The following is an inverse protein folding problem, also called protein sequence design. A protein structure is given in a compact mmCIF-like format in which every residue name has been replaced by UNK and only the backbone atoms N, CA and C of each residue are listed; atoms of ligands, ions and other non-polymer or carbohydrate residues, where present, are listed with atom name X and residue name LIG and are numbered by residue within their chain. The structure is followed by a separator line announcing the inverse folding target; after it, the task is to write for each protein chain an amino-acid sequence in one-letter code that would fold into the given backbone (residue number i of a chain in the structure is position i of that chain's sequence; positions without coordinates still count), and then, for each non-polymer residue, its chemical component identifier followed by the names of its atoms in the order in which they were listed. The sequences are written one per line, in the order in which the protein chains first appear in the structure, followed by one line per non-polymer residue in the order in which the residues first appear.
data_IF_994526846996
#
_entry.id   IF_994526846996
#
_cell.length_a   1.000
_cell.length_b   1.000
_cell.length_c   1.000
_cell.angle_alpha   90.00
_cell.angle_beta   90.00
_cell.angle_gamma   90.00
#
_symmetry.space_group_name_H-M   'P 1'
#
loop_
_entity.id
_entity.type
_entity.pdbx_description
1 polymer ?
#
# COMPACT_ATOMS: atom_id res chain seq x y z
N UNK A 1 5.24 16.82 -14.06
CA UNK A 1 4.18 16.20 -14.43
C UNK A 1 3.27 16.17 -12.90
N UNK A 2 3.32 16.54 -12.02
CA UNK A 2 3.00 16.69 -10.58
C UNK A 2 1.87 17.88 -10.13
N UNK A 3 2.58 18.75 -10.76
CA UNK A 3 2.35 20.29 -10.33
C UNK A 3 0.66 20.70 -11.12
N UNK A 4 0.27 19.98 -12.11
CA UNK A 4 -0.66 20.02 -12.82
C UNK A 4 -1.63 19.39 -12.46
N UNK A 5 -1.30 17.92 -11.78
CA UNK A 5 -2.68 17.06 -11.31
C UNK A 5 -2.36 17.46 -10.26
N UNK A 6 -1.82 18.39 -9.43
CA UNK A 6 -2.21 18.99 -7.97
C UNK A 6 -3.40 20.30 -8.16
N UNK A 7 -3.05 20.94 -9.56
CA UNK A 7 -3.88 22.03 -9.63
C UNK A 7 -5.16 21.79 -10.37
N UNK A 8 -5.10 20.14 -11.19
CA UNK A 8 -6.50 19.55 -11.58
C UNK A 8 -6.95 19.31 -10.70
N UNK A 9 -6.83 18.63 -9.38
CA UNK A 9 -7.62 18.23 -8.02
C UNK A 9 -7.83 19.89 -7.41
N UNK A 10 -7.44 20.54 -7.35
CA UNK A 10 -8.05 21.61 -6.53
C UNK A 10 -8.97 22.64 -7.03
N UNK A 11 -8.64 22.20 -9.06
CA UNK A 11 -9.70 22.87 -9.87
C UNK A 11 -10.93 22.12 -9.46
N UNK A 12 -11.26 20.37 -9.03
CA UNK A 12 -12.12 20.03 -8.78
C UNK A 12 -13.07 20.14 -7.05
N UNK A 13 -12.47 20.54 -6.46
CA UNK A 13 -12.74 21.28 -5.59
C UNK A 13 -13.48 22.83 -5.71
N UNK A 14 -12.49 23.37 -6.60
CA UNK A 14 -13.61 24.81 -6.79
C UNK A 14 -15.00 24.70 -7.73
N UNK A 15 -14.97 23.65 -8.22
CA UNK A 15 -15.98 23.45 -9.32
C UNK A 15 -17.19 22.57 -8.32
N UNK A 16 -16.76 21.84 -7.05
CA UNK A 16 -17.92 21.31 -6.39
C UNK A 16 -18.11 22.34 -5.23
N UNK A 17 -17.37 23.09 -4.55
CA UNK A 17 -17.52 24.63 -3.99
C UNK A 17 -18.30 25.43 -4.55
N UNK A 18 -18.69 25.74 -6.10
CA UNK A 18 -19.51 26.86 -6.89
C UNK A 18 -20.62 25.92 -6.54
N UNK A 19 -20.86 25.03 -6.78
CA UNK A 19 -22.57 24.38 -7.02
C UNK A 19 -23.60 24.38 -5.39
N UNK A 20 -22.43 25.18 -4.28
CA UNK A 20 -23.14 25.39 -2.57
C UNK A 20 -22.49 26.41 -2.58
N UNK A 21 -23.54 27.43 -1.63
CA UNK A 21 -23.50 28.68 -1.17
C UNK A 21 -21.90 28.76 -0.60
N UNK A 22 -21.78 30.16 -0.23
CA UNK A 22 -20.37 30.07 0.66
C UNK A 22 -20.56 29.45 2.21
N UNK A 23 -19.37 28.88 2.52
CA UNK A 23 -19.15 28.71 4.16
C UNK A 23 -19.54 27.26 4.27
N UNK A 24 -20.59 26.55 3.07
CA UNK A 24 -21.65 25.18 3.15
C UNK A 24 -20.23 23.81 2.99
N UNK A 25 -19.33 24.44 2.32
CA UNK A 25 -18.19 23.33 1.71
C UNK A 25 -16.92 23.76 2.34
N UNK A 26 -16.91 22.21 3.47
CA UNK A 26 -15.48 22.54 4.37
C UNK A 26 -14.18 22.70 3.10
N UNK A 27 -13.57 23.54 3.54
CA UNK A 27 -12.22 24.35 2.85
C UNK A 27 -11.35 22.83 2.57
N UNK A 28 -11.14 22.29 2.02
CA UNK A 28 -10.28 20.98 1.10
C UNK A 28 -8.81 21.35 1.00
N UNK A 29 -7.79 21.22 2.07
CA UNK A 29 -6.63 21.11 1.85
C UNK A 29 -5.49 19.67 1.39
N UNK A 30 -4.66 19.86 0.74
CA UNK A 30 -3.60 18.74 0.31
C UNK A 30 -2.68 18.52 1.59
N UNK A 31 -2.60 17.33 1.92
CA UNK A 31 -1.60 16.99 3.00
C UNK A 31 -0.41 16.78 2.59
N UNK A 32 0.62 17.31 3.50
CA UNK A 32 1.80 17.81 3.84
C UNK A 32 2.79 16.66 3.96
N UNK A 33 3.58 15.67 3.08
CA UNK A 33 4.54 14.66 3.37
C UNK A 33 5.48 15.23 3.17
N UNK A 34 6.62 15.12 4.21
CA UNK A 34 7.99 15.70 3.98
C UNK A 34 8.04 17.07 3.67
N UNK A 35 6.78 18.00 3.69
CA UNK A 35 7.06 19.36 2.81
C UNK A 35 6.70 19.48 1.60
N UNK A 36 6.28 18.29 0.89
CA UNK A 36 5.89 17.99 -0.22
C UNK A 36 4.57 17.65 -0.30
N UNK A 37 3.63 18.54 -1.32
CA UNK A 37 1.91 18.44 -1.43
C UNK A 37 1.73 16.64 -1.83
N UNK A 38 1.19 16.54 -0.64
CA UNK A 38 0.45 14.87 -0.83
C UNK A 38 -0.83 14.92 -1.07
N UNK A 39 -1.39 13.62 -1.53
CA UNK A 39 -2.80 13.51 -1.58
C UNK A 39 -3.22 12.11 -0.57
N UNK A 40 -4.22 12.59 0.49
CA UNK A 40 -4.99 11.28 0.91
C UNK A 40 -6.18 10.42 0.06
N UNK A 41 -6.06 9.45 -0.01
CA UNK A 41 -6.82 8.95 -1.06
C UNK A 41 -7.49 7.71 0.21
N UNK A 42 -8.07 7.93 1.12
CA UNK A 42 -8.67 6.42 2.06
C UNK A 42 -9.71 5.60 1.04
N UNK A 43 -9.85 4.74 1.24
CA UNK A 43 -10.73 3.89 0.91
C UNK A 43 -11.47 2.73 1.96
N UNK A 44 -12.69 3.05 2.48
CA UNK A 44 -13.22 2.16 3.43
C UNK A 44 -13.78 1.16 2.82
N UNK A 45 -13.04 -0.55 3.96
CA UNK A 45 -13.91 -1.53 3.38
C UNK A 45 -15.45 -1.78 3.55
N UNK A 46 -16.39 -0.41 4.20
CA UNK A 46 -17.68 -1.40 4.25
C UNK A 46 -18.18 0.53 4.28
N UNK A 47 -19.66 0.22 3.71
CA UNK A 47 -20.47 1.47 3.85
C UNK A 47 -21.96 0.72 4.54
N UNK A 48 -22.65 2.21 5.24
CA UNK A 48 -24.06 1.95 5.95
C UNK A 48 -24.97 1.32 4.89
N UNK A 49 -25.52 0.05 5.30
CA UNK A 49 -26.86 -0.06 3.68
C UNK A 49 -27.56 1.17 4.18
N UNK A 50 -27.66 1.97 4.85
CA UNK A 50 -28.66 3.02 4.41
C UNK A 50 -28.27 4.37 4.07
N UNK A 51 -26.90 4.13 3.24
CA UNK A 51 -26.58 4.82 2.53
C UNK A 51 -26.29 4.61 1.24
N UNK A 52 -26.39 3.62 1.30
CA UNK A 52 -26.08 2.65 -0.48
C UNK A 52 -27.30 1.57 -0.83
N UNK A 53 -28.63 1.71 -0.24
CA UNK A 53 -29.81 1.07 -0.91
C UNK A 53 -30.02 -0.15 -1.76
N UNK A 54 -29.77 -0.77 -1.85
CA UNK A 54 -30.19 -2.03 -3.24
C UNK A 54 -29.03 -1.92 -3.92
N UNK A 55 -27.48 -1.92 -3.34
CA UNK A 55 -26.31 -2.31 -3.76
C UNK A 55 -26.31 -3.69 -3.21
N UNK A 56 -25.34 -4.02 -4.49
CA UNK A 56 -25.61 -5.95 -3.37
C UNK A 56 -23.43 -5.80 -2.71
N UNK A 57 -23.61 -6.74 -1.81
CA UNK A 57 -22.25 -6.76 -1.11
C UNK A 57 -21.50 -7.51 -2.71
N UNK A 58 -20.22 -7.16 -2.51
CA UNK A 58 -19.14 -8.05 -2.91
C UNK A 58 -17.96 -8.84 -1.98
N UNK A 59 -17.63 -9.66 -2.05
CA UNK A 59 -16.72 -10.74 -1.64
C UNK A 59 -15.78 -10.35 -1.24
N UNK A 60 -15.14 -10.30 -0.36
CA UNK A 60 -13.60 -9.73 -0.05
C UNK A 60 -13.09 -10.86 -0.52
N UNK A 61 -11.66 -10.52 -1.45
CA UNK A 61 -10.42 -11.29 -1.51
C UNK A 61 -9.54 -11.42 -0.81
N UNK A 62 -8.85 -12.82 -0.79
CA UNK A 62 -7.65 -13.38 -0.34
C UNK A 62 -7.37 -12.68 0.73
N UNK A 63 -6.53 -11.48 0.11
CA UNK A 63 -5.83 -10.47 0.04
C UNK A 63 -6.22 -9.57 1.21
N UNK A 64 -7.24 -9.42 0.77
CA UNK A 64 -8.24 -8.29 1.78
C UNK A 64 -8.71 -8.38 2.55
N UNK A 65 -9.39 -9.67 2.88
CA UNK A 65 -9.31 -10.50 3.82
C UNK A 65 -8.99 -12.18 4.52
N UNK A 66 -7.45 -12.34 4.59
CA UNK A 66 -7.15 -13.54 4.42
C UNK A 66 -7.92 -14.27 5.79
N UNK A 67 -8.26 -13.71 6.50
CA UNK A 67 -8.75 -14.51 7.63
C UNK A 67 -10.52 -14.72 7.77
N UNK A 68 -11.16 -13.81 7.40
CA UNK A 68 -12.35 -14.21 7.29
C UNK A 68 -12.91 -12.89 8.50
N UNK A 69 -11.80 -12.10 8.89
CA UNK A 69 -12.27 -11.18 9.64
C UNK A 69 -13.03 -10.08 9.51
N UNK A 70 -13.21 -9.26 8.14
CA UNK A 70 -13.49 -8.49 7.51
C UNK A 70 -15.16 -9.10 7.30
N UNK A 71 -15.47 -10.07 6.95
CA UNK A 71 -16.29 -10.62 5.92
C UNK A 71 -16.96 -11.12 7.66
N UNK A 72 -16.84 -11.04 8.39
CA UNK A 72 -17.50 -11.81 10.02
C UNK A 72 -18.08 -10.35 10.57
N UNK A 73 -17.53 -8.95 10.76
CA UNK A 73 -17.96 -7.83 10.96
C UNK A 73 -19.05 -7.15 10.38
N UNK A 74 -19.07 -7.82 9.37
CA UNK A 74 -20.41 -7.35 8.16
C UNK A 74 -21.83 -7.06 8.60
N UNK A 75 -21.97 -7.83 9.75
CA UNK A 75 -22.93 -7.81 10.68
C UNK A 75 -24.11 -7.64 10.31
N UNK A 76 -24.56 -7.65 8.87
CA UNK A 76 -25.95 -7.84 8.17
C UNK A 76 -26.09 -5.66 8.33
N UNK A 77 -25.31 -4.75 8.89
CA UNK A 77 -25.51 -3.54 8.61
C UNK A 77 -24.70 -2.72 7.43
N UNK A 78 -23.62 -3.90 7.29
CA UNK A 78 -22.61 -3.02 5.98
C UNK A 78 -23.01 -3.81 4.77
N UNK A 79 -22.24 -3.41 3.67
CA UNK A 79 -21.90 -3.70 2.42
C UNK A 79 -20.50 -3.11 1.94
N UNK A 80 -19.54 -4.41 1.62
CA UNK A 80 -18.47 -4.23 0.89
C UNK A 80 -19.21 -4.20 -0.38
N UNK A 81 -19.39 -2.63 -1.49
CA UNK A 81 -19.53 -2.64 -2.16
C UNK A 81 -18.23 -2.12 -3.80
N UNK A 82 -18.63 -2.04 -4.88
CA UNK A 82 -17.82 -1.64 -5.80
C UNK A 82 -16.53 -0.27 -5.47
N UNK A 83 -17.46 0.67 -4.58
CA UNK A 83 -16.96 2.15 -4.10
C UNK A 83 -16.40 1.74 -2.91
N UNK A 84 -16.06 0.42 -2.57
CA UNK A 84 -15.55 -0.19 -1.30
C UNK A 84 -14.00 -0.83 -1.20
N UNK A 85 -14.01 -1.29 -2.73
CA UNK A 85 -13.12 -1.96 -3.37
C UNK A 85 -12.42 -1.13 -4.15
N UNK A 86 -10.12 -1.54 -4.11
CA UNK A 86 -9.38 -0.74 -4.98
C UNK A 86 -8.92 -2.16 -5.80
N UNK A 87 -8.68 -1.90 -6.74
CA UNK A 87 -7.72 -2.67 -8.12
C UNK A 87 -6.38 -2.20 -7.57
N UNK A 88 -5.66 -3.50 -8.04
CA UNK A 88 -4.18 -3.55 -7.62
C UNK A 88 -3.61 -3.99 -8.84
N UNK A 89 -2.87 -3.24 -9.90
CA UNK A 89 -2.31 -4.26 -11.22
C UNK A 89 -0.78 -3.81 -11.50
N UNK A 90 -0.11 -4.34 -11.80
CA UNK A 90 1.24 -3.99 -12.40
C UNK A 90 1.46 -3.82 -13.63
N UNK A 91 1.92 -2.95 -14.44
CA UNK A 91 2.30 -2.85 -15.92
C UNK A 91 3.41 -4.09 -16.25
N UNK A 92 3.14 -4.80 -17.04
CA UNK A 92 4.14 -5.28 -17.60
C UNK A 92 4.24 -4.79 -18.94
N UNK A 93 5.90 -4.66 -18.94
CA UNK A 93 6.43 -3.73 -20.50
C UNK A 93 7.01 -5.41 -21.07
N UNK A 94 6.01 -5.46 -22.30
CA UNK A 94 6.59 -6.51 -23.28
C UNK A 94 7.75 -5.64 -24.46
N UNK A 95 8.32 -6.67 -24.87
CA UNK A 95 9.31 -6.37 -26.10
C UNK A 95 8.55 -5.73 -27.12
N UNK A 96 7.53 -5.98 -27.52
CA UNK A 96 6.41 -5.45 -28.93
C UNK A 96 5.62 -3.87 -28.38
N UNK A 97 6.12 -3.35 -27.12
CA UNK A 97 5.93 -2.14 -26.79
C UNK A 97 4.14 -2.00 -26.57
N UNK A 98 3.61 -3.29 -26.01
CA UNK A 98 2.29 -3.28 -25.76
C UNK A 98 2.53 -3.14 -24.30
N UNK A 99 1.52 -2.42 -23.73
CA UNK A 99 1.14 -2.34 -21.78
C UNK A 99 0.49 -3.41 -21.81
N UNK A 100 1.07 -4.53 -21.24
CA UNK A 100 -0.42 -5.35 -20.71
C UNK A 100 -0.78 -5.11 -18.88
N UNK A 101 -1.49 -5.06 -18.24
CA UNK A 101 -1.54 -5.16 -17.07
C UNK A 101 -2.07 -6.58 -16.53
N UNK A 102 -1.31 -6.94 -15.46
CA UNK A 102 -1.50 -7.94 -14.69
C UNK A 102 -2.16 -6.93 -12.95
N UNK A 103 -2.98 -8.27 -12.44
CA UNK A 103 -3.46 -8.03 -11.35
C UNK A 103 -2.69 -8.46 -10.20
N UNK A 104 -2.14 -7.68 -9.58
CA UNK A 104 -1.26 -8.26 -7.92
C UNK A 104 -1.73 -8.01 -7.05
N UNK A 105 -1.27 -8.86 -5.41
CA UNK A 105 -0.73 -8.30 -4.50
C UNK A 105 -0.97 -6.72 -4.02
N UNK A 106 -1.58 -6.10 -2.70
CA UNK A 106 -0.97 -4.99 -2.39
C UNK A 106 -0.09 -4.90 -1.87
N UNK A 107 0.62 -5.98 -1.54
CA UNK A 107 1.83 -6.09 -0.96
C UNK A 107 2.75 -6.17 -2.03
N UNK A 108 2.67 -5.43 -3.36
CA UNK A 108 3.89 -5.43 -4.37
C UNK A 108 4.20 -4.18 -3.93
N UNK A 109 3.36 -3.48 -3.57
CA UNK A 109 3.60 -1.92 -3.48
C UNK A 109 4.40 -1.37 -2.24
N UNK A 110 5.38 -0.54 -2.46
CA UNK A 110 6.58 -0.33 -1.59
C UNK A 110 6.40 1.50 -1.94
N UNK A 111 7.03 2.01 -0.41
CA UNK A 111 7.48 3.55 -0.45
C UNK A 111 8.47 4.24 -1.74
N UNK A 112 8.08 5.25 -2.53
CA UNK A 112 9.55 5.10 -3.75
C UNK A 112 8.89 4.69 -4.75
N UNK A 113 7.88 3.68 -5.00
CA UNK A 113 7.26 2.99 -6.53
C UNK A 113 6.96 4.31 -7.15
N UNK A 114 6.85 4.26 -8.67
CA UNK A 114 6.27 4.87 -9.22
C UNK A 114 4.58 4.31 -9.62
N UNK A 115 4.00 5.26 -9.11
CA UNK A 115 2.90 4.37 -9.38
C UNK A 115 1.05 5.46 -10.66
N UNK A 116 0.86 4.88 -10.94
CA UNK A 116 -0.61 5.31 -11.68
C UNK A 116 -1.55 4.91 -10.75
N UNK A 117 -2.33 6.48 -10.27
CA UNK A 117 -3.24 6.52 -9.18
C UNK A 117 -4.61 6.54 -9.80
N UNK A 118 -5.71 5.64 -9.46
CA UNK A 118 -7.40 6.01 -10.84
C UNK A 118 -7.77 6.13 -8.97
N UNK A 119 -8.50 7.41 -8.72
CA UNK A 119 -9.23 8.54 -7.76
C UNK A 119 -10.57 8.73 -8.17
N UNK A 120 -11.58 9.04 -7.26
CA UNK A 120 -13.10 9.38 -7.19
C UNK A 120 -13.08 10.34 -6.04
N UNK A 121 -13.57 11.69 -6.37
CA UNK A 121 -13.62 12.50 -5.73
C UNK A 121 -15.15 12.52 -6.02
N UNK A 122 -16.05 12.78 -4.57
CA UNK A 122 -17.35 13.08 -3.77
C UNK A 122 -17.21 13.66 -3.08
N UNK A 123 -19.00 13.94 -2.07
CA UNK A 123 -18.94 14.81 -1.18
C UNK A 123 -19.80 13.96 -0.20
N UNK A 124 -19.39 14.33 1.29
CA UNK A 124 -20.39 14.06 1.65
C UNK A 124 -20.65 14.56 3.09
N UNK A 125 -21.64 14.64 3.73
CA UNK A 125 -21.99 15.80 4.91
C UNK A 125 -21.50 15.65 6.14
N UNK A 126 -21.41 16.27 6.68
CA UNK A 126 -20.99 15.82 8.05
C UNK A 126 -21.54 16.71 8.99
N UNK A 127 -21.38 16.88 10.45
CA UNK A 127 -22.34 16.80 11.76
C UNK A 127 -22.74 17.98 11.77
N UNK A 128 -22.03 19.34 11.49
CA UNK A 128 -22.56 20.28 10.96
C UNK A 128 -23.45 21.02 9.76
N UNK A 129 -23.82 19.80 8.96
CA UNK A 129 -24.69 20.58 8.17
C UNK A 129 -23.61 20.94 6.78
N UNK A 130 -22.50 20.61 6.86
CA UNK A 130 -21.23 20.93 5.63
C UNK A 130 -21.46 19.88 5.27
N UNK A 131 -20.30 20.11 3.73
CA UNK A 131 -20.12 18.80 2.96
C UNK A 131 -18.46 19.06 3.57
N UNK A 132 -17.95 18.10 3.09
CA UNK A 132 -16.77 17.69 2.77
C UNK A 132 -16.28 16.86 1.73
N UNK A 133 -15.13 17.16 1.16
CA UNK A 133 -14.80 16.52 -0.11
C UNK A 133 -14.52 15.65 0.06
N UNK A 134 -14.52 14.72 -0.32
CA UNK A 134 -14.06 13.16 0.18
C UNK A 134 -12.91 12.73 -1.60
N UNK A 135 -11.91 12.20 -1.10
CA UNK A 135 -10.89 11.85 -2.51
C UNK A 135 -11.00 10.11 -1.61
N UNK A 136 -11.31 8.91 -3.00
CA UNK A 136 -10.89 7.75 -2.73
C UNK A 136 -10.38 6.99 -3.41
N UNK A 137 -9.34 6.52 -3.36
CA UNK A 137 -8.85 5.63 -4.12
C UNK A 137 -9.78 4.46 -5.10
N UNK A 138 -9.45 4.39 -5.87
CA UNK A 138 -10.25 2.98 -6.78
C UNK A 138 -9.50 2.16 -7.71
N UNK A 139 -8.08 2.84 -8.26
CA UNK A 139 -6.77 1.84 -8.51
C UNK A 139 -6.01 2.19 -7.87
N UNK A 140 -4.68 1.29 -8.19
CA UNK A 140 -3.46 1.30 -7.93
C UNK A 140 -2.74 0.53 -9.14
N UNK A 141 -2.00 0.80 -10.22
CA UNK A 141 -0.99 0.49 -10.98
C UNK A 141 0.29 0.57 -11.26
N UNK A 142 0.94 -0.33 -10.39
CA UNK A 142 2.60 0.11 -10.20
C UNK A 142 2.77 0.49 -11.91
N UNK A 143 3.86 1.28 -11.96
CA UNK A 143 4.33 1.90 -13.41
C UNK A 143 5.94 1.75 -13.29
N UNK A 144 6.86 2.22 -12.31
CA UNK A 144 7.79 0.91 -11.85
C UNK A 144 8.62 1.19 -11.04
N UNK A 145 9.72 0.72 -10.43
CA UNK A 145 10.14 0.19 -9.28
C UNK A 145 11.86 0.41 -9.42
N UNK A 146 12.27 0.82 -10.52
CA UNK A 146 13.39 1.13 -10.81
C UNK A 146 14.35 2.15 -9.49
N UNK A 147 13.22 3.23 -9.60
CA UNK A 147 14.25 4.42 -8.60
C UNK A 147 14.26 3.87 -7.22
N UNK A 148 13.16 3.26 -6.86
CA UNK A 148 12.86 2.35 -5.31
C UNK A 148 14.03 1.42 -5.27
N UNK A 149 14.47 0.96 -6.11
CA UNK A 149 15.82 -0.20 -6.36
C UNK A 149 16.78 0.39 -5.83
N UNK A 150 17.05 1.39 -6.76
CA UNK A 150 18.36 2.55 -7.18
C UNK A 150 18.58 3.28 -5.82
N UNK A 151 17.89 3.58 -5.44
CA UNK A 151 17.69 4.49 -3.94
C UNK A 151 18.33 3.48 -2.62
N UNK A 152 17.60 2.62 -2.73
CA UNK A 152 17.86 1.24 -1.31
C UNK A 152 19.10 0.80 -1.74
N UNK A 153 19.36 0.64 -2.96
CA UNK A 153 21.21 -0.02 -3.28
C UNK A 153 22.54 1.15 -2.91
N UNK A 154 21.61 2.67 -3.41
CA UNK A 154 22.37 3.88 -2.60
C UNK A 154 22.65 4.04 -1.20
N UNK A 155 21.44 3.63 -0.48
CA UNK A 155 21.22 3.33 1.31
C UNK A 155 22.80 2.67 1.78
N UNK A 156 22.25 1.35 1.09
CA UNK A 156 23.19 0.15 1.37
C UNK A 156 24.87 0.74 1.07
N UNK A 157 25.18 0.79 -0.08
CA UNK A 157 26.74 1.59 -0.30
C UNK A 157 27.21 2.85 0.55
N UNK A 158 26.32 3.47 1.31
CA UNK A 158 26.41 4.48 1.72
C UNK A 158 27.14 3.80 3.74
N UNK A 159 25.92 3.19 3.69
CA UNK A 159 26.51 2.60 5.09
C UNK A 159 27.77 1.82 5.06
N UNK A 160 28.20 1.07 4.16
CA UNK A 160 29.25 0.57 4.40
C UNK A 160 30.50 1.14 3.97
N UNK A 161 30.48 2.77 3.45
CA UNK A 161 31.38 3.62 3.12
C UNK A 161 31.58 4.59 4.52
N UNK A 162 30.98 4.80 5.01
CA UNK A 162 30.66 5.27 6.35
C UNK A 162 31.79 4.15 7.33
N UNK A 163 31.57 2.97 7.65
CA UNK A 163 32.48 2.36 7.84
C UNK A 163 33.35 1.86 7.37
N UNK A 164 34.51 2.85 7.33
CA UNK A 164 36.61 2.92 7.21
C UNK A 164 36.14 2.36 9.16
N UNK A 165 35.72 1.17 9.24
CA UNK A 165 36.37 0.77 10.61
C UNK A 165 37.74 1.38 10.69
N UNK A 166 37.44 2.01 12.06
CA UNK A 166 38.94 1.33 13.08
C UNK A 166 38.98 0.24 13.12
N UNK A 167 40.42 -0.38 12.42
CA UNK A 167 40.72 -1.75 12.80
C UNK A 167 41.03 -2.16 13.74
N UNK A 168 40.02 -2.79 14.63
CA UNK A 168 39.45 -3.38 15.87
C UNK A 168 38.98 -4.20 15.24
N UNK A 169 39.73 -5.42 15.55
CA UNK A 169 39.19 -6.70 14.92
C UNK A 169 38.10 -7.30 15.44
N UNK A 170 36.66 -6.79 14.79
CA UNK A 170 35.39 -8.08 15.31
C UNK A 170 35.36 -8.83 14.23
N UNK A 171 35.89 -9.95 14.91
CA UNK A 171 35.70 -11.56 13.95
C UNK A 171 34.22 -11.69 14.80
N UNK A 172 33.13 -11.40 13.25
CA UNK A 172 32.07 -12.08 13.37
C UNK A 172 31.90 -13.47 13.27
N UNK A 173 31.87 -13.70 14.38
CA UNK A 173 31.51 -15.83 14.56
C UNK A 173 30.22 -15.81 14.13
N UNK A 174 29.95 -15.73 12.72
CA UNK A 174 28.78 -16.75 12.31
C UNK A 174 28.85 -17.72 12.27
N UNK A 175 28.06 -18.51 13.37
CA UNK A 175 27.87 -20.33 13.27
C UNK A 175 27.27 -20.34 11.95
N UNK A 176 27.83 -20.98 11.40
CA UNK A 176 26.87 -21.92 10.12
C UNK A 176 25.93 -22.72 10.98
N UNK A 177 24.33 -23.07 10.38
CA UNK A 177 23.87 -23.95 11.11
C UNK A 177 23.38 -25.54 10.83
N UNK A 178 24.35 -25.33 10.10
CA UNK A 178 24.87 -26.50 9.66
C UNK A 178 25.88 -27.12 9.97
N UNK A 179 26.83 -27.72 10.99
CA UNK A 179 27.21 -28.42 11.26
C UNK A 179 27.81 -29.60 10.32
N UNK A 180 28.35 -29.45 9.25
CA UNK A 180 29.17 -31.06 8.94
C UNK A 180 30.12 -31.68 9.81
N UNK A 181 29.68 -32.13 10.68
CA UNK A 181 30.16 -33.19 11.61
C UNK A 181 30.33 -34.80 10.66
N UNK A 182 30.74 -35.17 10.44
CA UNK A 182 30.60 -36.74 9.98
C UNK A 182 30.61 -37.12 11.43
N UNK A 183 29.04 -37.80 11.91
CA UNK A 183 29.22 -38.55 12.64
C UNK A 183 29.23 -39.81 12.02
N UNK A 184 30.64 -40.68 12.49
CA UNK A 184 30.95 -41.74 11.90
C UNK A 184 30.89 -42.67 13.15
N UNK A 185 30.54 -43.36 13.44
CA UNK A 185 29.83 -44.42 14.47
C UNK A 185 31.49 -44.95 15.24
N UNK A 186 30.94 -45.07 16.79
CA UNK A 186 31.73 -46.23 17.62
C UNK A 186 30.72 -46.28 18.22
N UNK A 187 29.56 -47.46 17.53
CA UNK A 187 28.72 -47.79 18.94
C UNK A 187 29.21 -49.19 19.10
N UNK A 188 30.38 -49.98 19.94
CA UNK A 188 31.08 -50.60 20.61
C UNK A 188 31.85 -50.58 21.21
N UNK A 189 31.24 -50.22 22.82
CA UNK A 189 32.03 -50.05 23.93
C UNK A 189 31.24 -50.18 24.95
N UNK A 190 29.59 -50.63 25.04
CA UNK A 190 28.99 -50.44 26.63
C UNK A 190 28.58 -51.92 26.56
N UNK A 191 28.90 -52.89 26.20
CA UNK A 191 28.43 -54.33 26.75
C UNK A 191 30.11 -55.00 26.94
N UNK A 192 30.48 -54.48 27.91
CA UNK A 192 31.77 -55.62 28.60
C UNK A 192 31.51 -54.33 30.23
N UNK A 193 32.61 -55.49 31.40
CA UNK A 193 31.80 -55.46 32.40
C UNK A 193 30.44 -55.59 32.68
N UNK A 194 29.92 -56.27 33.39
CA UNK A 194 30.16 -57.09 34.74
C UNK A 194 29.59 -56.20 35.99
#
# INVERSE_FOLDING_TARGET
MLVHTVEAIKSAYMRIASHFPDGYVEFWLLTLIEDQPGLDAPTRYFTHKSACPGVQSLLFRDFDDPNGVLEALREGKFIHGYNNYVEYFERITDSIRAHQYCTVFPTAFKIGDVVEAVIAIGCAAVQNKTLKMLVTLRALTLIDHTERDRAAILCMRQRYTGSKASAAGMTLRCKSPYGTEPEIGNTESAVSWM
#
